data_IF_125955685858
#
_entry.id   IF_125955685858
#
_cell.length_a   1.000
_cell.length_b   1.000
_cell.length_c   1.000
_cell.angle_alpha   90.00
_cell.angle_beta   90.00
_cell.angle_gamma   90.00
#
_symmetry.space_group_name_H-M   'P 1'
#
loop_
_entity.id
_entity.type
_entity.pdbx_description
1 polymer ?
#
# COMPACT_ATOMS: atom_id res chain seq x y z
N UNK A 1 -5.33 -58.31 -48.77
CA UNK A 1 -6.66 -57.12 -48.17
C UNK A 1 -5.77 -56.45 -47.53
N UNK A 2 -4.63 -55.30 -47.19
CA UNK A 2 -4.58 -54.97 -45.92
C UNK A 2 -4.13 -53.29 -46.30
N UNK A 3 -4.62 -52.18 -45.94
CA UNK A 3 -4.76 -51.01 -46.20
C UNK A 3 -3.79 -49.62 -45.57
N UNK A 4 -3.20 -49.01 -45.17
CA UNK A 4 -3.28 -48.29 -46.58
C UNK A 4 -1.91 -47.33 -46.36
N UNK A 5 -0.93 -46.39 -46.94
CA UNK A 5 0.40 -45.73 -47.20
C UNK A 5 -0.64 -44.63 -47.67
N UNK A 6 -0.79 -43.56 -46.95
CA UNK A 6 -0.85 -41.97 -47.25
C UNK A 6 -1.19 -40.91 -46.40
N UNK A 7 0.18 -40.06 -45.97
CA UNK A 7 0.45 -39.05 -45.93
C UNK A 7 -0.26 -37.48 -47.23
N UNK A 8 -0.79 -36.94 -46.94
CA UNK A 8 -1.48 -36.09 -47.35
C UNK A 8 -1.45 -34.39 -46.54
N UNK A 9 -0.80 -33.32 -47.08
CA UNK A 9 -0.54 -32.35 -46.43
C UNK A 9 -1.86 -31.00 -46.53
N UNK A 10 -2.23 -30.61 -45.68
CA UNK A 10 -2.98 -29.52 -45.71
C UNK A 10 -2.64 -28.65 -44.72
N UNK A 11 -1.86 -27.38 -44.88
CA UNK A 11 -2.33 -26.21 -44.04
C UNK A 11 -3.70 -25.93 -43.45
N UNK A 12 -3.57 -25.32 -42.46
CA UNK A 12 -4.64 -24.66 -41.81
C UNK A 12 -3.86 -23.67 -41.02
N UNK A 13 -3.78 -21.90 -41.07
CA UNK A 13 -3.70 -21.27 -40.72
C UNK A 13 -4.50 -20.59 -39.41
N UNK A 14 -3.37 -20.25 -38.48
CA UNK A 14 -3.64 -19.45 -37.19
C UNK A 14 -4.08 -19.91 -35.62
N UNK A 15 -3.55 -20.16 -34.99
CA UNK A 15 -3.89 -19.20 -33.36
C UNK A 15 -2.30 -19.24 -32.96
N UNK A 16 -2.47 -17.71 -32.89
CA UNK A 16 -1.37 -17.39 -32.17
C UNK A 16 -1.37 -17.76 -30.99
N UNK A 17 -0.86 -18.40 -29.76
CA UNK A 17 -1.83 -19.09 -28.19
C UNK A 17 -0.43 -17.94 -28.15
N UNK A 18 -1.10 -16.71 -27.89
CA UNK A 18 -0.80 -15.91 -26.43
C UNK A 18 -0.60 -16.66 -24.93
N UNK A 19 0.39 -17.19 -24.71
CA UNK A 19 0.35 -17.72 -23.25
C UNK A 19 0.03 -15.99 -22.52
N UNK A 20 -1.05 -15.95 -22.25
CA UNK A 20 -1.74 -15.16 -20.68
C UNK A 20 -0.73 -15.62 -19.90
N UNK A 21 0.51 -15.09 -19.78
CA UNK A 21 0.75 -15.11 -18.29
C UNK A 21 -0.11 -14.63 -17.49
N UNK A 22 -0.77 -15.23 -16.29
CA UNK A 22 -1.71 -15.05 -15.60
C UNK A 22 -0.41 -13.97 -14.63
N UNK A 23 -0.89 -12.76 -14.44
CA UNK A 23 -0.06 -12.12 -13.80
C UNK A 23 -0.79 -12.70 -12.40
N UNK A 24 -0.27 -13.19 -11.01
CA UNK A 24 -1.44 -13.03 -10.01
C UNK A 24 -0.49 -12.43 -9.13
N UNK A 25 -1.55 -11.10 -9.76
CA UNK A 25 -1.69 -9.80 -8.51
C UNK A 25 -1.99 -10.52 -7.26
N UNK A 26 -1.00 -10.91 -6.60
CA UNK A 26 -1.55 -11.13 -5.24
C UNK A 26 -1.68 -10.05 -4.48
N UNK A 27 -2.96 -9.44 -4.75
CA UNK A 27 -3.34 -8.05 -3.59
C UNK A 27 -3.36 -8.21 -2.41
N UNK A 28 -2.27 -8.37 -1.80
CA UNK A 28 -1.96 -8.28 -0.52
C UNK A 28 -2.63 -7.30 0.34
N UNK A 29 -3.93 -8.19 0.53
CA UNK A 29 -4.70 -7.02 1.62
C UNK A 29 -3.94 -6.90 2.90
N UNK A 30 -3.82 -5.62 2.78
CA UNK A 30 -3.29 -4.88 4.53
C UNK A 30 -4.38 -5.08 5.23
N UNK A 31 -4.31 -5.92 6.16
CA UNK A 31 -5.52 -5.55 7.15
C UNK A 31 -4.92 -4.57 8.30
N UNK A 32 -6.08 -3.52 8.43
CA UNK A 32 -5.36 -2.48 9.40
C UNK A 32 -5.81 -2.81 10.55
N UNK A 33 -4.71 -2.80 11.47
CA UNK A 33 -3.98 -3.40 13.08
C UNK A 33 -5.51 -2.70 13.84
N UNK A 34 -6.30 -4.19 14.53
CA UNK A 34 -7.03 -3.63 15.49
C UNK A 34 -6.45 -3.01 16.19
N UNK A 35 -5.48 -2.41 16.78
CA UNK A 35 -4.90 -1.50 17.77
C UNK A 35 -5.27 -0.27 17.52
N UNK A 36 -5.02 0.11 16.23
CA UNK A 36 -4.98 1.36 15.96
C UNK A 36 -5.60 1.87 14.18
N UNK A 37 -6.71 2.05 14.19
CA UNK A 37 -7.64 2.58 13.15
C UNK A 37 -7.01 3.55 12.53
N UNK A 38 -7.24 3.24 10.93
CA UNK A 38 -6.80 4.23 9.89
C UNK A 38 -7.75 5.98 9.98
N UNK A 39 -7.53 6.82 10.38
CA UNK A 39 -8.28 7.86 11.28
C UNK A 39 -7.76 9.10 9.92
N UNK A 40 -8.63 9.95 9.86
CA UNK A 40 -8.04 11.35 9.38
C UNK A 40 -8.79 12.35 10.33
N UNK A 41 -7.92 13.60 10.86
CA UNK A 41 -8.57 14.33 11.76
C UNK A 41 -8.45 15.77 11.15
N UNK A 42 -9.42 16.40 11.09
CA UNK A 42 -9.11 17.80 10.57
C UNK A 42 -8.80 18.73 11.21
N UNK A 43 -8.62 20.08 11.30
CA UNK A 43 -8.03 21.39 11.75
C UNK A 43 -8.18 22.42 11.52
N UNK A 44 -9.33 23.09 12.19
CA UNK A 44 -9.54 24.04 11.38
C UNK A 44 -8.76 25.40 10.75
N UNK A 45 -7.59 25.48 11.58
CA UNK A 45 -6.83 26.47 11.95
C UNK A 45 -5.54 25.87 11.58
N UNK A 46 -4.83 24.79 10.77
CA UNK A 46 -4.00 24.28 10.97
C UNK A 46 -4.27 23.11 9.73
N UNK A 47 -2.87 22.25 9.60
CA UNK A 47 -2.76 20.63 8.33
C UNK A 47 -3.78 19.91 9.07
N UNK A 48 -4.62 19.06 8.32
CA UNK A 48 -5.29 17.68 9.29
C UNK A 48 -4.08 16.73 9.37
N UNK A 49 -4.70 16.12 10.33
CA UNK A 49 -3.73 14.92 10.52
C UNK A 49 -4.32 13.59 9.90
N UNK A 50 -3.18 12.75 8.71
CA UNK A 50 -3.89 11.58 8.65
C UNK A 50 -3.01 10.69 9.00
N UNK A 51 -3.26 9.49 9.95
CA UNK A 51 -2.77 8.35 10.62
C UNK A 51 -3.07 6.70 10.25
N UNK A 52 -2.29 6.04 9.86
CA UNK A 52 -2.40 4.70 9.39
C UNK A 52 -1.42 3.47 9.95
N UNK A 53 -1.87 2.76 10.06
CA UNK A 53 -1.60 1.84 10.57
C UNK A 53 -1.84 0.15 10.33
N UNK A 54 -1.30 -0.62 9.54
CA UNK A 54 -1.64 -1.70 8.85
C UNK A 54 -0.24 -2.86 9.25
N UNK A 55 -0.83 -4.01 8.44
CA UNK A 55 0.21 -5.18 8.41
C UNK A 55 -0.29 -5.87 7.19
N UNK A 56 0.92 -6.21 6.59
CA UNK A 56 0.92 -7.10 5.31
C UNK A 56 1.94 -8.63 5.46
N UNK A 57 1.19 -9.85 5.19
CA UNK A 57 2.13 -11.10 5.54
C UNK A 57 3.00 -10.70 4.24
N UNK A 58 4.42 -10.72 4.46
CA UNK A 58 5.66 -10.29 4.07
C UNK A 58 7.34 -10.62 4.41
N UNK A 59 7.40 -11.21 3.65
CA UNK A 59 9.19 -11.91 4.31
C UNK A 59 10.11 -10.80 4.08
N UNK A 60 11.02 -10.57 5.12
CA UNK A 60 12.11 -9.43 5.01
C UNK A 60 13.43 -10.17 3.96
N UNK A 61 13.70 -8.73 3.62
CA UNK A 61 14.85 -8.70 2.43
C UNK A 61 15.92 -9.77 2.83
N UNK A 62 16.34 -9.51 3.68
CA UNK A 62 17.29 -10.43 4.90
C UNK A 62 17.00 -12.03 4.50
N UNK A 63 16.25 -12.62 3.98
CA UNK A 63 15.48 -13.73 4.07
C UNK A 63 15.11 -14.04 2.79
N UNK A 64 15.41 -13.42 1.68
CA UNK A 64 14.72 -13.21 0.67
C UNK A 64 13.85 -12.69 0.34
N UNK A 65 13.09 -11.91 0.57
CA UNK A 65 12.04 -11.04 0.74
C UNK A 65 12.11 -10.27 -0.87
N UNK A 66 10.78 -9.96 -1.46
CA UNK A 66 10.98 -9.06 -2.05
C UNK A 66 10.83 -7.85 -2.30
N UNK A 67 10.79 -7.23 -0.93
CA UNK A 67 10.50 -5.65 -0.87
C UNK A 67 12.06 -5.39 -0.02
N UNK A 68 12.60 -4.39 -0.24
CA UNK A 68 13.31 -3.65 0.48
C UNK A 68 13.17 -2.15 0.72
N UNK A 69 12.72 -1.93 1.86
CA UNK A 69 12.20 -0.49 1.80
C UNK A 69 13.08 0.54 2.17
N UNK A 70 14.46 0.48 2.46
CA UNK A 70 15.57 1.57 1.86
C UNK A 70 15.71 1.64 0.67
N UNK A 71 15.69 0.45 -0.65
CA UNK A 71 15.85 0.85 -1.79
C UNK A 71 14.62 1.48 -2.56
N UNK A 72 13.33 0.24 -2.36
CA UNK A 72 12.10 0.42 -3.08
C UNK A 72 11.71 1.41 -2.97
N UNK A 73 11.91 2.39 -1.85
CA UNK A 73 11.31 3.79 -1.76
C UNK A 73 10.12 3.12 -0.72
N UNK A 74 8.67 4.40 -1.09
CA UNK A 74 7.39 3.88 -0.14
C UNK A 74 6.33 5.13 -1.12
N UNK A 75 5.51 4.81 -1.30
CA UNK A 75 3.86 5.74 -1.82
C UNK A 75 3.06 5.23 -0.86
N UNK A 76 1.96 5.90 -0.86
CA UNK A 76 0.93 5.90 -0.33
C UNK A 76 -0.33 7.33 -1.16
N UNK A 77 -1.65 6.75 -2.00
CA UNK A 77 -2.33 7.45 -2.41
C UNK A 77 -3.66 7.48 -1.20
N UNK A 78 -4.44 8.57 -0.94
CA UNK A 78 -5.80 8.17 -0.29
C UNK A 78 -7.12 8.81 -1.67
N UNK A 79 -8.15 8.16 -1.81
CA UNK A 79 -8.66 8.87 -3.04
C UNK A 79 -10.55 8.46 -2.38
N UNK A 80 -11.23 9.22 -3.08
CA UNK A 80 -13.04 8.71 -3.33
C UNK A 80 -13.21 9.00 -4.50
N UNK A 81 -14.60 9.22 -4.19
CA UNK A 81 -14.94 8.97 -5.42
C UNK A 81 -15.11 10.04 -6.57
N UNK A 82 -14.46 11.77 -5.78
CA UNK A 82 -14.21 13.00 -6.49
C UNK A 82 -12.84 12.75 -6.83
N UNK A 83 -11.94 12.02 -6.18
CA UNK A 83 -10.69 12.01 -6.84
C UNK A 83 -9.60 11.78 -6.06
N UNK A 84 -8.31 12.20 -6.34
CA UNK A 84 -7.19 12.24 -4.99
C UNK A 84 -7.57 12.86 -3.78
N UNK A 85 -7.74 12.84 -2.98
CA UNK A 85 -7.15 13.40 -1.51
C UNK A 85 -5.82 13.57 -0.85
N UNK A 86 -5.36 12.66 -0.98
CA UNK A 86 -3.82 13.30 -0.57
C UNK A 86 -2.93 11.59 -1.34
N UNK A 87 -1.56 12.52 -1.94
CA UNK A 87 -0.90 11.45 -2.17
C UNK A 87 0.45 12.06 -1.76
N UNK A 88 1.62 10.92 -1.30
CA UNK A 88 2.73 11.38 -0.83
C UNK A 88 3.39 10.08 -1.43
N UNK A 89 4.94 10.23 -1.58
CA UNK A 89 5.90 9.16 -1.68
C UNK A 89 7.34 9.58 -1.29
N UNK A 90 8.23 8.90 -0.57
CA UNK A 90 9.37 8.40 0.55
C UNK A 90 10.19 8.11 -1.27
N UNK A 91 11.03 8.48 -1.48
CA UNK A 91 12.12 8.15 -2.50
C UNK A 91 13.11 6.99 -1.52
N UNK A 92 13.52 6.49 -2.54
CA UNK A 92 14.66 5.36 -2.65
C UNK A 92 15.89 6.04 -1.71
N UNK A 93 16.48 5.70 -0.88
CA UNK A 93 17.52 6.46 0.54
C UNK A 93 16.44 7.34 1.54
N UNK A 94 15.71 7.56 1.66
CA UNK A 94 15.07 8.69 2.90
C UNK A 94 14.68 7.98 3.72
N UNK A 95 13.95 6.44 3.60
CA UNK A 95 13.78 5.23 4.39
C UNK A 95 15.25 4.58 5.18
N UNK A 96 15.51 5.28 6.48
CA UNK A 96 16.65 4.57 7.14
C UNK A 96 16.46 3.28 7.89
N UNK A 97 17.44 2.25 7.69
CA UNK A 97 17.87 1.30 8.65
C UNK A 97 17.77 1.51 9.59
N UNK A 98 16.96 0.98 10.81
CA UNK A 98 17.35 1.55 12.50
C UNK A 98 17.89 0.20 12.73
N UNK A 99 18.28 -1.10 12.23
CA UNK A 99 18.63 -2.05 12.57
C UNK A 99 17.63 -3.36 13.17
N UNK A 100 17.30 -4.16 13.59
CA UNK A 100 16.45 -5.38 14.24
C UNK A 100 15.03 -5.34 13.15
N UNK A 101 15.51 -4.73 11.76
CA UNK A 101 14.27 -5.22 10.65
C UNK A 101 13.73 -4.17 11.19
N UNK A 102 14.09 -2.70 10.98
CA UNK A 102 13.02 -1.19 11.67
C UNK A 102 13.94 -0.62 10.71
N UNK A 103 12.67 0.32 9.99
CA UNK A 103 13.09 1.31 9.20
C UNK A 103 12.24 2.40 9.57
N UNK A 104 12.79 4.15 9.09
CA UNK A 104 12.19 4.82 9.71
C UNK A 104 12.31 6.05 8.87
N UNK A 105 11.45 6.65 8.41
CA UNK A 105 11.52 7.84 8.04
C UNK A 105 10.84 9.30 8.82
N UNK A 106 11.79 10.41 9.03
CA UNK A 106 11.17 11.31 9.45
C UNK A 106 11.05 12.39 9.50
N UNK A 107 10.67 13.78 8.89
CA UNK A 107 10.65 14.67 8.58
C UNK A 107 9.88 15.59 9.86
N UNK A 108 10.36 16.79 10.31
CA UNK A 108 9.94 17.36 11.16
C UNK A 108 8.93 18.88 10.76
N UNK A 109 9.28 19.59 9.47
CA UNK A 109 9.05 20.72 8.76
C UNK A 109 7.47 20.17 8.45
N UNK A 110 6.81 18.77 7.93
CA UNK A 110 6.14 18.36 7.54
C UNK A 110 4.76 19.11 8.53
N UNK A 111 5.05 19.14 9.95
CA UNK A 111 3.83 19.82 10.73
C UNK A 111 3.93 21.11 10.61
N UNK A 112 4.62 21.80 10.02
CA UNK A 112 4.59 23.45 9.60
C UNK A 112 4.17 23.75 8.37
N UNK A 113 3.69 23.01 7.00
CA UNK A 113 3.95 23.10 5.79
C UNK A 113 5.46 22.54 4.91
N UNK A 114 5.85 22.42 5.81
CA UNK A 114 7.68 22.81 4.89
C UNK A 114 8.02 21.56 4.85
N UNK A 115 7.10 20.24 5.06
CA UNK A 115 7.65 18.99 4.56
C UNK A 115 8.05 18.86 3.32
N UNK A 116 9.63 17.81 2.83
CA UNK A 116 9.79 17.52 1.59
C UNK A 116 9.08 16.18 0.74
N UNK A 117 7.95 15.56 1.18
CA UNK A 117 7.30 14.84 0.76
C UNK A 117 6.23 14.34 1.17
N UNK A 118 5.32 15.25 0.68
CA UNK A 118 4.12 15.74 0.41
C UNK A 118 3.01 15.49 2.10
N UNK A 119 3.92 16.11 2.88
CA UNK A 119 3.99 16.52 4.32
C UNK A 119 3.61 15.29 5.32
N UNK A 120 4.63 13.96 4.46
CA UNK A 120 4.89 12.86 5.23
C UNK A 120 5.44 13.22 6.44
N UNK A 121 4.80 12.97 7.94
CA UNK A 121 5.74 13.15 8.54
C UNK A 121 6.84 12.28 9.38
N UNK A 122 5.92 11.07 9.30
CA UNK A 122 6.63 9.78 9.57
C UNK A 122 6.65 8.97 9.03
N UNK A 123 7.21 7.79 8.59
CA UNK A 123 7.02 6.25 8.40
C UNK A 123 7.99 5.93 9.37
N UNK A 124 7.01 4.75 9.59
CA UNK A 124 7.91 3.93 10.17
C UNK A 124 7.43 1.85 10.08
N UNK A 125 8.60 1.45 9.36
CA UNK A 125 7.77 0.28 8.96
C UNK A 125 9.17 -0.89 9.49
N UNK A 126 8.47 -1.94 10.14
CA UNK A 126 8.81 -2.99 10.92
C UNK A 126 8.72 -4.26 10.46
N UNK A 127 9.38 -5.50 9.85
CA UNK A 127 9.21 -6.48 9.87
C UNK A 127 9.10 -7.53 11.41
N UNK A 128 8.11 -8.02 11.47
CA UNK A 128 7.98 -8.71 12.87
C UNK A 128 7.21 -10.54 12.27
N UNK A 129 7.69 -10.98 12.79
CA UNK A 129 7.18 -12.80 13.07
C UNK A 129 6.27 -12.71 13.97
N UNK A 130 4.92 -13.18 13.88
CA UNK A 130 3.76 -13.96 14.79
C UNK A 130 3.99 -15.62 14.37
N UNK A 131 3.90 -15.65 14.97
CA UNK A 131 4.32 -17.58 14.87
C UNK A 131 5.31 -18.02 13.42
N UNK A 132 4.65 -18.09 12.81
CA UNK A 132 5.99 -19.04 11.66
C UNK A 132 5.65 -17.80 10.46
N UNK A 133 4.81 -16.65 10.54
CA UNK A 133 4.47 -15.91 9.46
C UNK A 133 4.89 -14.33 9.83
N UNK A 134 5.74 -14.15 8.87
CA UNK A 134 6.24 -12.37 8.67
C UNK A 134 5.58 -11.32 8.36
N UNK A 135 5.08 -10.67 9.32
CA UNK A 135 4.58 -9.57 9.21
C UNK A 135 5.48 -8.22 8.72
N UNK A 136 5.18 -7.62 7.75
CA UNK A 136 5.42 -6.18 7.46
C UNK A 136 4.81 -5.02 7.71
N UNK A 137 4.71 -4.56 8.93
CA UNK A 137 3.78 -3.68 9.54
C UNK A 137 4.67 -2.11 9.61
N UNK A 138 3.73 -1.59 8.99
CA UNK A 138 3.48 -0.01 8.08
C UNK A 138 2.66 1.07 9.13
N UNK A 139 3.47 1.97 9.47
CA UNK A 139 3.01 2.98 10.77
C UNK A 139 3.36 4.62 9.57
N UNK A 140 1.93 5.26 9.18
CA UNK A 140 2.22 6.29 8.84
C UNK A 140 1.61 7.20 9.43
N UNK A 141 1.99 9.00 9.61
CA UNK A 141 1.44 10.20 9.89
C UNK A 141 2.13 11.02 8.98
N UNK A 142 1.12 11.24 7.98
CA UNK A 142 1.16 12.76 7.66
C UNK A 142 0.32 13.76 7.97
N UNK A 143 0.94 14.79 7.24
CA UNK A 143 -0.25 16.55 7.79
C UNK A 143 -0.46 16.93 6.59
N UNK A 144 -1.01 17.43 5.93
CA UNK A 144 -1.73 18.08 4.99
C UNK A 144 -3.41 18.36 4.77
N UNK A 145 -3.61 19.33 3.78
CA UNK A 145 -4.60 19.61 3.57
C UNK A 145 -5.51 18.09 3.18
N UNK A 146 -6.76 17.60 4.14
CA UNK A 146 -7.46 16.79 3.97
C UNK A 146 -8.96 17.34 3.40
N UNK A 147 -9.24 18.65 3.14
CA UNK A 147 -10.68 19.01 2.86
C UNK A 147 -11.21 18.45 2.12
N UNK A 148 -10.72 17.57 1.00
CA UNK A 148 -11.40 16.41 -0.19
C UNK A 148 -12.23 15.60 0.32
N UNK A 149 -11.71 15.21 1.69
CA UNK A 149 -11.90 13.80 2.23
C UNK A 149 -13.91 14.12 2.82
N UNK A 150 -14.57 14.44 1.64
CA UNK A 150 -15.87 14.59 2.14
C UNK A 150 -17.15 13.23 1.82
N UNK A 151 -16.60 12.37 1.66
CA UNK A 151 -17.20 11.01 1.19
C UNK A 151 -16.50 9.86 1.55
N UNK A 152 -17.77 9.03 2.35
CA UNK A 152 -17.52 7.65 3.52
C UNK A 152 -17.07 6.90 2.69
N UNK A 153 -16.62 6.42 1.45
CA UNK A 153 -16.04 5.58 0.93
C UNK A 153 -14.62 5.90 0.35
N UNK A 154 -13.62 5.57 1.29
CA UNK A 154 -12.40 6.00 0.68
C UNK A 154 -11.42 4.82 0.55
N UNK A 155 -10.93 4.72 -0.70
CA UNK A 155 -9.90 3.55 -1.07
C UNK A 155 -8.44 4.45 -0.25
N UNK A 156 -7.47 3.38 0.08
CA UNK A 156 -5.86 3.95 1.02
C UNK A 156 -5.58 3.09 -0.40
N UNK A 157 -4.97 3.17 -1.28
CA UNK A 157 -3.00 2.68 -1.73
C UNK A 157 -2.01 3.06 -1.40
N UNK A 158 -1.78 1.77 -1.41
CA UNK A 158 -0.11 1.50 -0.09
C UNK A 158 0.85 1.06 -1.75
N UNK A 159 1.84 2.04 -2.58
CA UNK A 159 2.65 1.52 -3.48
C UNK A 159 3.99 0.89 -2.84
N UNK A 160 4.06 -0.52 -3.03
CA UNK A 160 5.28 -0.56 -2.99
C UNK A 160 5.47 -2.32 -3.51
N UNK A 161 7.12 -2.58 -4.24
CA UNK A 161 7.58 -2.34 -5.22
C UNK A 161 7.24 -4.04 -5.87
N UNK A 162 6.33 -4.99 -4.76
CA UNK A 162 5.67 -6.19 -5.05
C UNK A 162 4.00 -5.70 -5.91
N UNK A 163 3.67 -4.63 -5.81
CA UNK A 163 2.14 -4.13 -6.51
C UNK A 163 1.76 -3.09 -5.68
N UNK A 164 0.21 -2.11 -5.81
CA UNK A 164 -0.11 -1.69 -5.14
C UNK A 164 -0.90 -2.56 -4.07
N UNK A 165 -1.01 -2.10 -2.69
CA UNK A 165 -1.96 -2.81 -1.83
C UNK A 165 -3.30 -2.02 -1.57
N UNK A 166 -4.49 -2.43 -1.81
CA UNK A 166 -5.67 -1.40 -2.01
C UNK A 166 -6.45 -1.68 -0.71
N UNK A 167 -6.68 -0.77 0.20
CA UNK A 167 -8.21 -0.82 1.24
C UNK A 167 -8.93 -0.07 1.18
N UNK A 168 -10.44 -0.23 0.23
CA UNK A 168 -11.44 0.40 -0.09
C UNK A 168 -12.24 -0.05 1.34
N UNK A 169 -13.37 0.90 1.66
CA UNK A 169 -13.70 0.73 2.86
C UNK A 169 -15.15 2.56 3.08
N UNK A 170 -15.86 1.82 3.59
CA UNK A 170 -16.53 3.01 4.39
C UNK A 170 -15.98 3.23 5.53
N UNK A 171 -15.75 4.81 5.71
CA UNK A 171 -15.17 5.40 6.67
C UNK A 171 -16.26 5.90 7.31
N UNK A 172 -16.34 5.79 9.00
CA UNK A 172 -17.02 6.32 9.59
C UNK A 172 -16.53 7.83 10.62
N UNK A 173 -17.78 9.33 9.97
CA UNK A 173 -17.40 10.39 10.75
C UNK A 173 -17.23 10.56 11.32
N UNK A 174 -16.87 11.22 12.18
CA UNK A 174 -16.46 11.90 13.36
C UNK A 174 -16.22 13.00 13.76
N UNK A 175 -16.59 13.79 14.71
CA UNK A 175 -16.87 15.36 15.51
C UNK A 175 -15.81 15.86 14.39
N UNK A 176 -14.41 15.32 14.24
CA UNK A 176 -13.61 16.28 13.57
C UNK A 176 -12.83 15.43 12.56
N UNK A 177 -13.63 14.70 11.57
CA UNK A 177 -12.75 13.96 10.35
C UNK A 177 -13.21 12.67 10.31
N UNK A 178 -12.51 11.29 9.81
CA UNK A 178 -12.67 10.00 9.65
C UNK A 178 -12.38 9.46 10.30
N UNK A 179 -12.67 7.97 10.31
CA UNK A 179 -12.02 7.05 11.22
C UNK A 179 -12.82 5.78 10.00
N UNK A 180 -11.61 4.58 10.07
CA UNK A 180 -11.67 3.47 9.44
C UNK A 180 -12.51 2.40 10.62
N UNK A 181 -13.64 1.97 10.95
CA UNK A 181 -13.94 0.95 11.64
C UNK A 181 -13.37 -0.30 11.60
N UNK A 182 -12.43 -1.00 12.59
CA UNK A 182 -11.97 -1.87 12.37
C UNK A 182 -13.00 -2.68 12.69
N UNK A 183 -13.26 -4.13 11.66
CA UNK A 183 -13.72 -4.83 12.07
C UNK A 183 -13.13 -6.06 12.39
N UNK A 184 -13.06 -6.58 13.79
CA UNK A 184 -12.40 -7.37 14.18
C UNK A 184 -13.40 -8.96 13.88
N UNK A 185 -12.50 -9.19 12.66
CA UNK A 185 -13.05 -10.28 12.34
C UNK A 185 -11.89 -11.23 13.00
#
# INVERSE_FOLDING_TARGET
MSIVKSVCFRLRVAAATTCLAAAVSCVFGFTPDASAAPSIRFKGDGLDVFKFHGRVALVPPTFGGPVDPVRDGFGMELMNQLGEIYAAAIASGDLKDMGKLRYRFKDKLAKVGGGSRGGLYHVKNRFRKFGDVWYYTVRIRAYADLSLATEAWMTLLLHEVNGPASLTSEWVETTNGWRLPLNRF
#
